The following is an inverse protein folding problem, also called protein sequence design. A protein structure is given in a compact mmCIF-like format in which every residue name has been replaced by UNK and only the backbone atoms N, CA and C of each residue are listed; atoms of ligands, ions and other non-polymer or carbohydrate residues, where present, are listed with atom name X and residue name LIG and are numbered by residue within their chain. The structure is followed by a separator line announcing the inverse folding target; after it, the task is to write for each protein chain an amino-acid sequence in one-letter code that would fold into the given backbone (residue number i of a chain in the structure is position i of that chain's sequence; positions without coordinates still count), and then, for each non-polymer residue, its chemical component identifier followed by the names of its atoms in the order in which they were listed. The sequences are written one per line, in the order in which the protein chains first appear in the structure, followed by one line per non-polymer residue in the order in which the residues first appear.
data_IF_657402369960
#
_entry.id   IF_657402369960
#
_cell.length_a   1.000
_cell.length_b   1.000
_cell.length_c   1.000
_cell.angle_alpha   90.00
_cell.angle_beta   90.00
_cell.angle_gamma   90.00
#
_symmetry.space_group_name_H-M   'P 1'
#
loop_
_entity.id
_entity.type
_entity.pdbx_description
1 polymer ?
#
# COMPACT_ATOMS: atom_id res chain seq x y z
N UNK A 1 8.73 34.53 32.46
CA UNK A 1 7.40 33.24 31.92
C UNK A 1 7.88 32.61 30.69
N UNK A 2 8.86 31.65 31.04
CA UNK A 2 8.92 30.92 30.33
C UNK A 2 7.84 30.43 28.96
N UNK A 3 8.09 30.27 27.50
CA UNK A 3 7.10 29.99 26.47
C UNK A 3 7.14 28.85 26.06
N UNK A 4 6.16 27.56 26.61
CA UNK A 4 6.28 26.46 26.16
C UNK A 4 5.43 25.96 24.79
N UNK A 5 5.93 24.86 24.67
CA UNK A 5 5.86 24.18 23.42
C UNK A 5 4.65 23.13 23.16
N UNK A 6 4.30 22.90 22.46
CA UNK A 6 3.08 21.64 22.02
C UNK A 6 4.37 20.66 22.06
N UNK A 7 3.34 19.74 22.74
CA UNK A 7 4.43 18.27 23.26
C UNK A 7 5.32 18.85 24.58
N UNK A 8 5.54 20.02 24.71
CA UNK A 8 6.32 20.40 26.49
C UNK A 8 5.57 19.52 27.48
N UNK A 9 6.59 18.88 28.66
CA UNK A 9 5.92 17.87 29.77
C UNK A 9 5.79 19.42 31.07
N UNK A 10 4.83 19.38 31.55
CA UNK A 10 4.40 19.72 32.13
C UNK A 10 3.70 19.42 33.77
N UNK A 11 4.19 19.67 34.93
CA UNK A 11 3.43 19.49 35.94
C UNK A 11 2.72 20.39 36.62
N UNK A 12 1.80 20.15 36.62
CA UNK A 12 0.36 20.89 37.26
C UNK A 12 -0.70 19.90 38.51
N UNK A 13 -0.76 20.74 39.11
CA UNK A 13 -1.77 20.19 40.48
C UNK A 13 -0.81 18.67 40.81
N UNK A 14 0.47 18.10 40.71
CA UNK A 14 1.03 17.07 41.29
C UNK A 14 0.85 15.91 40.41
N UNK A 15 -0.07 16.36 38.62
CA UNK A 15 0.38 15.31 37.84
C UNK A 15 1.42 15.80 36.81
N UNK A 16 1.77 14.61 35.74
CA UNK A 16 2.19 14.89 34.63
C UNK A 16 1.83 14.89 33.46
N UNK A 17 1.55 16.16 32.64
CA UNK A 17 0.97 16.01 31.82
C UNK A 17 1.77 17.11 30.71
N UNK A 18 1.30 17.16 29.49
CA UNK A 18 1.50 17.99 28.32
C UNK A 18 1.00 18.55 27.79
N UNK A 19 1.49 19.84 27.34
CA UNK A 19 0.99 20.76 26.51
C UNK A 19 0.11 20.24 24.55
N UNK A 20 -0.75 20.01 24.92
CA UNK A 20 -1.68 19.51 23.42
C UNK A 20 -2.10 20.80 22.77
N UNK A 21 -2.33 22.01 23.41
CA UNK A 21 -2.42 23.11 21.76
C UNK A 21 -1.75 24.67 23.28
N UNK A 22 -2.04 25.54 22.35
CA UNK A 22 -1.53 26.99 22.43
C UNK A 22 -2.32 27.86 21.84
N UNK A 23 -2.96 28.75 22.43
CA UNK A 23 -3.47 30.28 21.75
C UNK A 23 -2.90 31.08 22.45
N UNK A 24 -2.60 32.07 21.63
CA UNK A 24 -1.86 33.39 22.13
C UNK A 24 -3.26 34.36 21.65
N UNK A 25 -3.50 34.93 22.22
CA UNK A 25 -4.72 36.72 22.32
C UNK A 25 -3.79 37.68 22.63
N UNK A 26 -3.94 38.72 21.94
CA UNK A 26 -3.94 40.10 22.35
C UNK A 26 -4.58 40.61 23.26
N UNK A 27 -4.57 40.69 24.69
CA UNK A 27 -5.75 41.74 25.71
C UNK A 27 -5.27 42.78 25.84
N UNK A 28 -5.65 43.88 25.95
CA UNK A 28 -5.32 44.94 26.70
C UNK A 28 -4.13 45.55 25.82
N UNK A 29 -3.55 44.82 24.78
CA UNK A 29 -2.23 45.62 24.39
C UNK A 29 -0.85 44.68 25.13
N UNK A 30 -1.32 43.72 25.20
CA UNK A 30 -0.47 42.25 26.62
C UNK A 30 -0.97 41.27 25.51
N UNK A 31 0.51 40.08 25.39
CA UNK A 31 0.34 38.95 24.53
C UNK A 31 -0.36 37.84 25.43
N UNK A 32 -1.22 37.35 25.53
CA UNK A 32 -1.78 36.25 26.85
C UNK A 32 -1.79 34.86 25.55
N UNK A 33 -1.01 33.76 26.90
CA UNK A 33 -0.63 32.81 26.36
C UNK A 33 -1.79 31.68 26.61
N UNK A 34 -2.38 30.93 26.67
CA UNK A 34 -3.43 29.79 26.76
C UNK A 34 -3.09 28.52 26.32
N UNK A 35 -3.00 27.97 27.40
CA UNK A 35 -2.18 26.31 27.33
C UNK A 35 -3.84 25.10 27.77
N UNK A 36 -3.32 24.36 26.92
CA UNK A 36 -4.15 23.32 26.94
C UNK A 36 -3.71 22.09 27.39
N UNK A 37 -3.75 21.67 28.41
CA UNK A 37 -3.04 20.19 29.15
C UNK A 37 -3.86 19.37 29.08
N UNK A 38 -3.33 17.33 29.07
CA UNK A 38 -3.45 16.74 28.81
C UNK A 38 -2.71 15.94 29.13
N UNK A 39 -3.26 14.27 29.40
CA UNK A 39 -2.15 13.23 30.16
C UNK A 39 -2.11 12.84 28.92
N UNK A 40 -1.04 11.72 28.86
CA UNK A 40 -0.39 11.30 27.43
C UNK A 40 -0.87 10.58 26.49
N UNK A 41 -2.37 9.90 26.64
CA UNK A 41 -3.45 9.86 25.86
C UNK A 41 -3.53 10.81 24.96
N UNK A 42 -3.23 11.60 24.96
CA UNK A 42 -3.55 12.95 24.05
C UNK A 42 -2.56 13.09 23.30
N UNK A 43 -1.40 12.76 23.34
CA UNK A 43 0.24 12.33 22.42
C UNK A 43 0.13 11.57 21.42
N UNK A 44 -0.82 10.36 21.27
CA UNK A 44 -1.21 9.77 20.45
C UNK A 44 -1.81 10.07 19.30
N UNK A 45 -1.49 10.30 18.37
CA UNK A 45 -2.23 10.65 16.95
C UNK A 45 -3.15 9.72 16.81
N UNK A 46 -4.26 9.49 16.24
CA UNK A 46 -4.79 8.51 15.74
C UNK A 46 -4.38 8.55 14.44
N UNK A 47 -3.93 7.06 14.08
CA UNK A 47 -3.40 7.06 12.26
C UNK A 47 -4.76 7.30 11.37
N UNK A 48 -3.87 8.09 10.54
CA UNK A 48 -5.13 9.16 9.72
C UNK A 48 -5.09 7.67 8.65
N UNK A 49 -6.09 7.34 8.22
CA UNK A 49 -6.38 6.50 7.19
C UNK A 49 -6.56 7.30 5.97
N UNK A 50 -6.46 7.06 4.48
CA UNK A 50 -7.04 7.75 4.17
C UNK A 50 -8.87 6.86 2.89
N UNK A 51 -9.45 7.47 3.72
CA UNK A 51 -11.00 6.43 3.24
C UNK A 51 -11.10 6.60 1.55
N UNK A 52 -10.52 7.16 0.81
CA UNK A 52 -10.92 7.50 -0.68
C UNK A 52 -9.83 6.43 -1.35
N UNK A 53 -9.16 6.21 -0.75
CA UNK A 53 -8.48 4.69 -1.29
C UNK A 53 -9.11 3.69 -1.38
N UNK A 54 -9.85 3.41 -0.34
CA UNK A 54 -10.13 2.13 0.10
C UNK A 54 -11.08 1.57 -1.58
N UNK A 55 -10.68 0.41 -1.49
CA UNK A 55 -11.44 -0.76 -2.58
C UNK A 55 -11.23 0.09 -3.90
N UNK A 56 -10.16 0.76 -3.98
CA UNK A 56 -9.40 1.53 -5.10
C UNK A 56 -8.07 0.83 -5.88
N UNK A 57 -8.04 0.52 -7.11
CA UNK A 57 -6.90 0.18 -7.54
C UNK A 57 -5.82 0.71 -8.56
N UNK A 58 -5.01 0.90 -8.65
CA UNK A 58 -3.72 1.58 -9.44
C UNK A 58 -2.75 0.22 -10.54
N UNK A 59 -2.73 0.76 -11.56
CA UNK A 59 -1.86 -0.14 -12.07
C UNK A 59 -0.59 0.29 -12.28
N UNK A 60 0.35 -0.96 -12.43
CA UNK A 60 1.62 -0.98 -12.78
C UNK A 60 2.66 -1.66 -13.46
N UNK A 61 3.76 -1.79 -13.56
CA UNK A 61 4.87 -2.66 -13.72
C UNK A 61 5.59 -3.03 -12.86
N UNK A 62 5.80 -4.63 -12.85
CA UNK A 62 6.40 -5.75 -11.95
C UNK A 62 8.14 -5.19 -12.19
N UNK A 63 8.56 -4.48 -11.48
CA UNK A 63 10.42 -4.41 -11.46
C UNK A 63 10.88 -5.12 -10.96
N UNK A 64 10.55 -6.34 -9.64
CA UNK A 64 11.24 -7.70 -9.18
C UNK A 64 10.33 -7.87 -8.16
N UNK A 65 10.78 -9.65 -8.05
CA UNK A 65 9.96 -9.96 -7.13
C UNK A 65 11.09 -10.71 -6.02
N UNK A 66 10.44 -10.94 -4.83
CA UNK A 66 11.18 -11.22 -3.78
C UNK A 66 10.17 -12.39 -3.16
N UNK A 67 10.77 -13.43 -2.38
CA UNK A 67 9.44 -14.45 -1.72
C UNK A 67 8.04 -14.16 -2.48
N UNK A 68 7.35 -13.86 -1.57
CA UNK A 68 5.76 -13.50 -1.97
C UNK A 68 5.35 -12.28 -2.41
N UNK A 69 6.70 -11.20 -2.47
CA UNK A 69 6.37 -9.59 -2.27
C UNK A 69 6.68 -9.66 -3.92
N UNK A 70 6.33 -8.34 -4.25
CA UNK A 70 6.74 -8.25 -5.68
C UNK A 70 6.81 -6.18 -5.31
N UNK A 71 7.66 -5.74 -6.10
CA UNK A 71 7.91 -4.29 -6.50
C UNK A 71 7.53 -3.46 -7.53
N UNK A 72 6.60 -3.28 -7.53
CA UNK A 72 5.76 -2.32 -8.39
C UNK A 72 6.53 -1.10 -8.97
N UNK A 73 6.07 -0.68 -10.18
CA UNK A 73 6.28 0.85 -10.71
C UNK A 73 5.07 1.04 -11.44
N UNK A 74 4.29 2.31 -10.30
CA UNK A 74 3.10 2.31 -10.98
C UNK A 74 3.09 3.43 -11.86
N UNK A 75 2.27 3.46 -12.64
CA UNK A 75 2.04 4.34 -14.01
C UNK A 75 1.77 5.45 -13.38
N UNK A 76 1.14 5.94 -12.26
CA UNK A 76 1.24 7.44 -11.42
C UNK A 76 2.27 8.10 -11.28
N UNK A 77 3.27 7.38 -10.73
CA UNK A 77 4.99 7.55 -10.23
C UNK A 77 5.40 8.27 -11.34
N UNK A 78 5.27 8.06 -12.28
CA UNK A 78 6.11 9.03 -13.79
C UNK A 78 7.78 8.23 -13.88
N UNK A 79 7.83 7.05 -13.83
CA UNK A 79 8.94 6.85 -13.68
C UNK A 79 10.07 6.65 -12.54
N UNK A 80 9.54 7.13 -11.66
CA UNK A 80 10.46 7.13 -10.38
C UNK A 80 9.57 5.66 -9.69
N UNK A 81 11.19 4.82 -9.67
CA UNK A 81 11.42 3.66 -9.13
C UNK A 81 10.53 3.56 -7.80
N UNK A 82 9.63 2.52 -7.80
CA UNK A 82 8.73 2.04 -6.45
C UNK A 82 10.04 1.88 -5.40
N UNK A 83 9.96 2.23 -3.85
CA UNK A 83 10.53 2.21 -3.06
C UNK A 83 9.70 0.78 -1.98
N UNK A 84 8.60 0.58 -2.34
CA UNK A 84 8.03 -0.50 -1.51
C UNK A 84 8.02 -1.99 -2.22
N UNK A 85 7.94 -2.61 -1.30
CA UNK A 85 7.13 -4.27 -2.01
C UNK A 85 6.23 -4.45 -1.15
N UNK A 86 5.11 -5.19 -2.12
CA UNK A 86 3.33 -5.29 -1.72
C UNK A 86 3.49 -6.85 -1.74
N UNK A 87 2.88 -7.79 -1.34
CA UNK A 87 2.70 -8.67 -1.12
C UNK A 87 1.82 -9.06 -2.65
N UNK A 88 1.54 -10.20 -3.12
CA UNK A 88 1.30 -10.64 -4.07
C UNK A 88 0.10 -11.85 -4.03
N UNK A 89 -1.03 -11.80 -4.47
CA UNK A 89 -2.03 -12.32 -4.11
C UNK A 89 -2.52 -13.14 -5.62
N UNK A 90 -2.17 -14.42 -5.23
CA UNK A 90 -2.55 -15.56 -6.56
C UNK A 90 -4.61 -15.76 -6.76
N UNK A 91 -5.18 -15.30 -7.83
CA UNK A 91 -6.37 -15.75 -7.70
C UNK A 91 -6.58 -16.63 -8.86
N UNK A 92 -7.10 -17.95 -8.61
CA UNK A 92 -7.94 -18.56 -7.05
C UNK A 92 -7.52 -18.59 -6.00
N UNK A 93 -7.51 -18.23 -4.85
CA UNK A 93 -7.09 -18.61 -3.63
C UNK A 93 -7.14 -20.13 -3.36
N UNK A 94 -6.93 -21.11 -3.55
CA UNK A 94 -6.18 -22.50 -3.77
C UNK A 94 -5.29 -22.88 -2.08
N UNK A 95 -5.07 -22.72 -1.46
CA UNK A 95 -4.33 -22.42 -0.54
C UNK A 95 -2.78 -22.38 -0.96
N UNK A 96 -1.78 -23.55 -0.49
CA UNK A 96 -0.40 -23.03 -0.58
C UNK A 96 -0.29 -24.37 -1.79
N UNK A 97 -1.41 -24.86 -2.62
CA UNK A 97 -0.74 -25.74 -3.47
C UNK A 97 0.05 -24.69 -4.98
N UNK A 98 -0.22 -24.17 -5.33
CA UNK A 98 0.45 -23.27 -6.40
C UNK A 98 1.28 -22.36 -5.86
N UNK A 99 2.75 -21.86 -6.63
CA UNK A 99 4.05 -21.04 -5.78
C UNK A 99 3.74 -20.26 -7.82
N UNK A 100 2.71 -19.27 -7.59
CA UNK A 100 3.47 -18.22 -8.80
C UNK A 100 3.28 -17.25 -9.28
N UNK A 101 4.51 -16.39 -9.30
CA UNK A 101 4.97 -15.13 -8.98
C UNK A 101 5.41 -14.74 -10.60
N UNK A 102 4.45 -13.13 -10.49
CA UNK A 102 4.41 -12.75 -11.89
C UNK A 102 6.02 -12.23 -12.39
N UNK A 103 6.13 -12.23 -14.03
CA UNK A 103 7.67 -12.00 -14.37
C UNK A 103 7.61 -10.60 -14.07
N UNK A 104 8.82 -10.27 -14.43
CA UNK A 104 9.58 -8.94 -14.32
C UNK A 104 8.66 -8.24 -15.71
N UNK A 105 8.33 -7.23 -15.77
CA UNK A 105 7.66 -6.52 -16.69
C UNK A 105 5.84 -6.87 -16.78
N UNK A 106 5.76 -7.36 -16.35
CA UNK A 106 4.17 -8.26 -15.91
C UNK A 106 3.29 -6.77 -15.67
N UNK A 107 2.11 -6.12 -15.90
CA UNK A 107 1.30 -5.63 -15.90
C UNK A 107 0.14 -6.03 -14.91
N UNK A 108 0.36 -5.08 -13.84
CA UNK A 108 -0.59 -5.55 -12.82
C UNK A 108 -1.43 -4.89 -11.70
N UNK A 109 -2.37 -5.15 -11.03
CA UNK A 109 -3.04 -4.06 -10.01
C UNK A 109 -2.75 -4.21 -9.05
N UNK A 110 -2.47 -2.78 -8.34
CA UNK A 110 -2.14 -2.54 -6.87
C UNK A 110 -3.54 -2.26 -6.31
N UNK A 111 -4.43 -3.03 -5.40
CA UNK A 111 -5.54 -2.81 -4.85
C UNK A 111 -5.37 -2.58 -3.39
N UNK A 112 -6.20 -1.69 -2.97
CA UNK A 112 -6.16 -1.42 -2.20
C UNK A 112 -7.52 -1.67 -0.96
N UNK A 113 -7.22 -2.33 0.00
CA UNK A 113 -7.86 -2.98 0.93
C UNK A 113 -8.82 -2.07 2.08
N UNK A 114 -8.19 -1.19 2.10
CA UNK A 114 -8.32 -0.36 3.28
C UNK A 114 -7.92 1.10 3.14
N UNK A 115 -7.75 2.08 4.12
CA UNK A 115 -7.61 3.16 4.30
C UNK A 115 -5.97 3.40 4.39
N UNK A 116 -5.35 2.30 4.46
CA UNK A 116 -3.85 2.65 4.97
C UNK A 116 -3.79 1.99 3.76
N UNK A 117 -2.28 2.81 2.78
CA UNK A 117 -1.31 2.33 1.81
C UNK A 117 -0.68 1.17 1.73
N UNK A 118 -0.45 0.60 3.43
CA UNK A 118 0.91 -0.02 3.39
C UNK A 118 -0.50 -1.58 3.65
N UNK A 119 -1.59 -1.48 3.17
CA UNK A 119 -1.96 -2.41 3.80
C UNK A 119 -2.81 -2.75 1.95
N UNK A 120 -2.07 -2.67 1.39
CA UNK A 120 -2.44 -2.77 -0.36
C UNK A 120 -1.34 -4.41 -0.75
N UNK A 121 -2.53 -4.67 -1.55
CA UNK A 121 -1.90 -5.79 -2.26
C UNK A 121 -1.65 -5.95 -4.14
N UNK A 122 -0.95 -6.61 -4.60
CA UNK A 122 -0.75 -6.76 -5.84
C UNK A 122 -1.66 -7.83 -6.43
N UNK A 123 -2.39 -7.55 -7.14
CA UNK A 123 -3.33 -8.65 -7.85
C UNK A 123 -3.11 -8.60 -9.22
N UNK A 124 -4.03 -9.87 -10.14
CA UNK A 124 -4.29 -9.70 -10.91
C UNK A 124 -3.34 -9.06 -12.00
N UNK A 125 -2.38 -10.54 -12.78
CA UNK A 125 -1.43 -10.18 -14.05
C UNK A 125 -2.80 -9.69 -15.15
N UNK A 126 -2.69 -8.47 -15.83
CA UNK A 126 -3.34 -7.79 -17.35
C UNK A 126 -2.19 -8.68 -18.03
N UNK A 127 -2.61 -9.39 -18.81
CA UNK A 127 -2.01 -9.35 -20.49
C UNK A 127 -2.09 -8.55 -21.42
N UNK A 128 -1.08 -7.99 -21.44
CA UNK A 128 -0.74 -6.77 -22.55
C UNK A 128 0.19 -7.28 -24.04
N UNK A 129 -0.08 -7.59 -24.48
CA UNK A 129 1.23 -8.17 -26.04
C UNK A 129 0.21 -8.23 -27.35
N UNK A 130 1.21 -8.45 -28.34
CA UNK A 130 0.80 -8.32 -29.28
C UNK A 130 0.57 -10.39 -29.43
N UNK A 131 0.94 -10.84 -28.55
CA UNK A 131 0.66 -12.51 -29.06
C UNK A 131 -0.69 -12.82 -27.97
N UNK A 132 -1.63 -11.50 -27.93
CA UNK A 132 -3.09 -12.34 -27.12
C UNK A 132 -3.65 -12.14 -28.77
N UNK A 133 -3.72 -11.31 -29.62
CA UNK A 133 -4.32 -11.46 -31.06
C UNK A 133 -4.82 -13.10 -31.61
N UNK A 134 -3.90 -13.99 -31.21
CA UNK A 134 -4.50 -15.22 -32.04
C UNK A 134 -4.35 -16.34 -30.94
N UNK A 135 -4.59 -16.31 -29.80
CA UNK A 135 -4.94 -17.08 -28.86
C UNK A 135 -6.38 -17.59 -28.79
N UNK A 136 -6.72 -19.09 -29.36
CA UNK A 136 -8.51 -19.26 -29.22
C UNK A 136 -8.80 -19.06 -27.36
N UNK A 137 -9.67 -18.46 -27.15
CA UNK A 137 -10.14 -18.60 -25.76
C UNK A 137 -10.10 -20.08 -25.05
N UNK A 138 -10.44 -21.35 -26.17
CA UNK A 138 -10.57 -22.68 -26.01
C UNK A 138 -9.55 -23.39 -25.22
N UNK A 139 -7.97 -22.60 -25.77
CA UNK A 139 -6.81 -22.68 -25.31
C UNK A 139 -6.50 -22.62 -23.99
N UNK A 140 -6.52 -23.77 -23.08
CA UNK A 140 -5.90 -23.07 -21.80
C UNK A 140 -4.50 -23.37 -21.55
N UNK A 141 -3.15 -22.35 -21.65
CA UNK A 141 -1.99 -22.95 -21.54
C UNK A 141 -1.80 -22.48 -20.30
N UNK A 142 0.02 -22.64 -19.82
CA UNK A 142 0.57 -22.38 -18.99
C UNK A 142 2.11 -22.17 -19.71
N UNK A 143 2.48 -21.24 -19.67
CA UNK A 143 4.32 -20.96 -20.52
C UNK A 143 4.96 -20.16 -19.51
N UNK A 144 6.23 -20.65 -19.20
CA UNK A 144 7.05 -20.30 -18.37
C UNK A 144 7.95 -19.07 -19.44
N UNK A 145 9.12 -18.43 -18.73
CA UNK A 145 9.75 -17.59 -19.06
C UNK A 145 10.80 -18.78 -19.92
N UNK A 146 11.10 -19.52 -19.58
CA UNK A 146 11.94 -20.61 -20.28
C UNK A 146 11.23 -21.55 -21.51
N UNK A 147 9.93 -21.52 -21.56
CA UNK A 147 9.63 -21.94 -22.99
C UNK A 147 8.79 -23.23 -22.70
N UNK A 148 9.04 -23.63 -21.64
CA UNK A 148 7.98 -24.61 -20.74
C UNK A 148 7.25 -24.50 -20.97
N UNK A 149 5.65 -25.47 -21.46
CA UNK A 149 4.88 -24.99 -21.66
C UNK A 149 3.43 -26.23 -21.10
N UNK A 150 2.45 -26.03 -20.35
CA UNK A 150 1.28 -26.86 -20.45
C UNK A 150 0.52 -26.57 -20.83
N UNK A 151 -0.18 -27.61 -21.52
CA UNK A 151 -1.43 -27.09 -22.26
C UNK A 151 -2.55 -27.98 -22.20
N UNK A 152 -3.93 -27.68 -21.80
CA UNK A 152 -5.18 -28.27 -21.99
C UNK A 152 -6.13 -27.87 -22.87
N UNK A 153 -6.29 -29.30 -23.75
CA UNK A 153 -6.83 -28.93 -24.63
C UNK A 153 -7.88 -29.84 -24.97
N UNK A 154 -9.33 -30.02 -24.81
CA UNK A 154 -10.16 -30.94 -24.94
C UNK A 154 -9.61 -32.14 -25.67
N UNK A 155 -9.20 -33.23 -24.65
CA UNK A 155 -8.75 -34.21 -25.07
C UNK A 155 -7.53 -34.64 -25.20
N UNK A 156 -6.64 -33.73 -24.90
CA UNK A 156 -5.20 -33.92 -24.90
C UNK A 156 -4.76 -33.27 -23.56
N UNK A 157 -3.56 -33.67 -23.19
CA UNK A 157 -3.16 -33.22 -22.01
C UNK A 157 -1.74 -33.29 -22.37
N UNK A 158 -0.64 -32.15 -22.55
CA UNK A 158 0.69 -32.14 -23.47
C UNK A 158 1.33 -31.63 -22.52
N UNK A 159 2.46 -32.07 -21.92
CA UNK A 159 3.63 -31.58 -21.30
C UNK A 159 4.80 -31.39 -22.30
#
# INVERSE_FOLDING_TARGET
MELRRVGDAVEWDGKHLFVCARKAELKDGMLEFVYTLSGREWTWQKRLGNPKISGMSLLGTVEGCSGETVRLLLDIDRGRPAQLSYPWTWVPVTGNLMYLMPQVGTRVSLYFKGEEETDAIAVNCIRSGNGCAEADYRDKSLTTEHGMQLRLNQGDMGV
#
